data_IF_710386770529
#
_entry.id   IF_710386770529
#
_cell.length_a   1.000
_cell.length_b   1.000
_cell.length_c   1.000
_cell.angle_alpha   90.00
_cell.angle_beta   90.00
_cell.angle_gamma   90.00
#
_symmetry.space_group_name_H-M   'P 1'
#
loop_
_entity.id
_entity.type
_entity.pdbx_description
1 polymer ?
#
# COMPACT_ATOMS: atom_id res chain seq x y z
N UNK A 1 -21.32 -1.73 -76.70
CA UNK A 1 -21.64 -1.40 -75.80
C UNK A 1 -22.04 -1.68 -74.71
N UNK A 2 -21.48 -1.13 -73.58
CA UNK A 2 -20.58 -1.30 -72.13
C UNK A 2 -20.08 -2.73 -71.78
N UNK A 3 -19.01 -2.76 -71.81
CA UNK A 3 -18.54 -2.40 -70.23
C UNK A 3 -18.48 -2.63 -69.00
N UNK A 4 -17.91 -3.17 -68.21
CA UNK A 4 -17.84 -3.23 -67.10
C UNK A 4 -16.70 -4.33 -66.48
N UNK A 5 -15.12 -4.12 -66.77
CA UNK A 5 -14.75 -3.25 -65.03
C UNK A 5 -14.30 -4.43 -64.24
N UNK A 6 -13.07 -4.29 -63.90
CA UNK A 6 -11.81 -4.90 -63.34
C UNK A 6 -12.31 -4.64 -61.67
N UNK A 7 -12.23 -5.74 -61.04
CA UNK A 7 -12.25 -5.75 -58.95
C UNK A 7 -10.94 -6.31 -58.63
N UNK A 8 -9.59 -5.47 -58.86
CA UNK A 8 -8.40 -5.53 -57.96
C UNK A 8 -8.67 -6.12 -56.42
N UNK A 9 -8.26 -7.03 -56.06
CA UNK A 9 -7.74 -7.40 -55.05
C UNK A 9 -6.97 -6.95 -54.46
N UNK A 10 -7.35 -5.91 -53.56
CA UNK A 10 -6.31 -5.09 -52.99
C UNK A 10 -5.79 -6.19 -52.02
N UNK A 11 -4.07 -5.96 -51.71
CA UNK A 11 -3.42 -6.93 -51.05
C UNK A 11 -3.90 -6.24 -49.28
N UNK A 12 -4.30 -7.75 -48.82
CA UNK A 12 -4.68 -8.03 -47.39
C UNK A 12 -3.49 -7.28 -46.84
N UNK A 13 -3.71 -6.31 -45.88
CA UNK A 13 -2.56 -6.43 -44.96
C UNK A 13 -1.99 -7.11 -44.03
N UNK A 14 -1.37 -8.36 -44.50
CA UNK A 14 -0.71 -9.21 -43.03
C UNK A 14 -0.07 -8.46 -42.10
N UNK A 15 -1.23 -8.70 -41.40
CA UNK A 15 -0.92 -7.94 -39.37
C UNK A 15 0.25 -9.10 -39.48
N UNK A 16 1.18 -8.71 -38.96
CA UNK A 16 2.51 -9.32 -38.87
C UNK A 16 1.93 -10.17 -37.39
N UNK A 17 2.18 -11.33 -37.53
CA UNK A 17 2.10 -12.23 -36.04
C UNK A 17 3.11 -11.78 -35.18
N UNK A 18 3.02 -10.52 -34.42
CA UNK A 18 3.84 -10.21 -33.26
C UNK A 18 3.81 -11.87 -32.73
N UNK A 19 4.84 -12.70 -33.15
CA UNK A 19 4.80 -13.76 -32.29
C UNK A 19 5.55 -14.13 -31.17
N UNK A 20 4.92 -13.06 -30.13
CA UNK A 20 5.69 -13.16 -28.56
C UNK A 20 5.80 -14.30 -28.00
N UNK A 21 7.03 -14.80 -28.51
CA UNK A 21 7.36 -16.10 -27.83
C UNK A 21 7.24 -16.12 -26.21
N UNK A 22 6.03 -16.75 -25.58
CA UNK A 22 5.71 -16.88 -23.94
C UNK A 22 6.73 -18.41 -23.88
N UNK A 23 7.23 -18.77 -24.42
CA UNK A 23 8.35 -20.33 -23.96
C UNK A 23 8.99 -19.84 -23.04
N UNK A 24 9.00 -20.64 -21.65
CA UNK A 24 9.30 -20.36 -20.87
C UNK A 24 11.12 -20.55 -20.78
N UNK A 25 12.10 -19.65 -20.57
CA UNK A 25 13.60 -20.08 -20.81
C UNK A 25 14.34 -21.02 -20.11
N UNK A 26 13.28 -21.66 -19.27
CA UNK A 26 13.88 -22.75 -18.65
C UNK A 26 13.93 -24.19 -19.03
N UNK A 27 12.37 -24.43 -19.59
CA UNK A 27 11.55 -25.33 -19.93
C UNK A 27 11.00 -25.52 -21.47
N UNK A 28 11.67 -24.48 -21.80
CA UNK A 28 10.82 -24.23 -23.35
C UNK A 28 9.39 -23.98 -23.64
N UNK A 29 8.75 -24.19 -22.68
CA UNK A 29 7.28 -24.97 -22.67
C UNK A 29 5.90 -23.63 -22.64
N UNK A 30 5.24 -23.59 -23.06
CA UNK A 30 3.88 -22.86 -22.72
C UNK A 30 2.67 -23.27 -22.52
N UNK A 31 2.56 -24.72 -22.26
CA UNK A 31 1.66 -25.07 -21.61
C UNK A 31 1.01 -24.91 -20.42
N UNK A 32 2.09 -24.40 -19.69
CA UNK A 32 1.61 -24.01 -17.79
C UNK A 32 1.97 -22.62 -17.86
N UNK A 33 2.26 -21.93 -18.67
CA UNK A 33 2.45 -20.39 -18.46
C UNK A 33 1.60 -19.35 -17.94
N UNK A 34 1.43 -18.58 -17.35
CA UNK A 34 0.35 -17.64 -17.31
C UNK A 34 0.64 -16.58 -16.71
N UNK A 35 0.04 -15.37 -16.62
CA UNK A 35 0.11 -14.14 -16.27
C UNK A 35 0.90 -13.93 -14.83
N UNK A 36 1.50 -13.01 -14.55
CA UNK A 36 1.89 -12.46 -13.22
C UNK A 36 -0.04 -12.00 -12.65
N UNK A 37 -0.53 -10.93 -13.31
CA UNK A 37 -1.90 -10.53 -12.68
C UNK A 37 -2.88 -11.81 -12.23
N UNK A 38 -2.62 -12.87 -13.18
CA UNK A 38 -4.15 -13.76 -13.37
C UNK A 38 -3.04 -15.29 -12.19
N UNK A 39 -1.96 -15.09 -12.23
CA UNK A 39 -1.87 -16.04 -10.11
C UNK A 39 -1.78 -14.99 -9.39
N UNK A 40 -1.80 -14.19 -9.29
CA UNK A 40 -1.72 -12.79 -8.05
C UNK A 40 -3.30 -13.22 -7.96
N UNK A 41 -4.53 -12.92 -8.61
CA UNK A 41 -5.39 -12.87 -8.23
C UNK A 41 -6.43 -14.21 -8.12
N UNK A 42 -5.80 -15.53 -8.46
CA UNK A 42 -6.02 -16.36 -8.26
C UNK A 42 -5.68 -17.06 -7.21
N UNK A 43 -4.54 -16.68 -6.45
CA UNK A 43 -3.97 -16.65 -5.40
C UNK A 43 -4.61 -15.29 -4.03
N UNK A 44 -5.83 -14.80 -4.10
CA UNK A 44 -6.58 -14.01 -3.46
C UNK A 44 -7.82 -14.16 -3.46
N UNK A 45 -8.20 -14.69 -1.76
CA UNK A 45 -9.83 -14.75 -1.32
C UNK A 45 -10.12 -13.85 -0.51
N UNK A 46 -11.15 -13.61 -0.44
CA UNK A 46 -11.73 -13.02 0.49
C UNK A 46 -13.11 -13.40 1.08
N UNK A 47 -13.08 -13.92 1.68
CA UNK A 47 -14.90 -14.08 2.97
C UNK A 47 -14.98 -13.40 4.07
N UNK A 48 -16.36 -13.39 3.54
CA UNK A 48 -17.54 -12.45 4.22
C UNK A 48 -17.94 -13.35 5.54
N UNK A 49 -17.53 -12.82 6.87
CA UNK A 49 -18.32 -13.47 7.94
C UNK A 49 -19.15 -12.80 8.68
N UNK A 50 -20.29 -12.78 9.53
CA UNK A 50 -21.28 -12.05 10.63
C UNK A 50 -20.82 -12.90 11.88
N UNK A 51 -20.17 -12.10 13.01
CA UNK A 51 -20.00 -12.30 14.36
C UNK A 51 -21.07 -11.57 15.22
N UNK A 52 -21.26 -12.66 16.19
CA UNK A 52 -21.74 -11.71 17.35
C UNK A 52 -21.05 -11.70 18.06
N UNK A 53 -21.29 -10.11 18.78
CA UNK A 53 -20.19 -9.14 19.87
C UNK A 53 -21.54 -8.84 20.88
N UNK A 54 -21.13 -9.04 22.25
CA UNK A 54 -21.93 -8.31 23.32
C UNK A 54 -20.77 -7.56 23.70
N UNK A 55 -21.58 -6.09 24.36
CA UNK A 55 -20.60 -4.90 24.66
C UNK A 55 -21.34 -4.72 25.62
N UNK A 56 -21.36 -2.82 26.27
CA UNK A 56 -22.02 -2.25 27.36
C UNK A 56 -22.57 -0.84 26.85
N UNK A 57 -23.53 -0.41 26.67
CA UNK A 57 -23.22 0.90 26.46
C UNK A 57 -23.83 2.09 27.76
N UNK A 58 -23.60 3.05 27.76
CA UNK A 58 -23.76 3.83 28.34
C UNK A 58 -25.14 4.74 28.13
N UNK A 59 -26.44 4.65 28.82
CA UNK A 59 -27.78 5.75 28.57
C UNK A 59 -27.84 6.40 29.73
N UNK A 60 -28.70 7.41 29.93
CA UNK A 60 -29.42 8.37 30.90
C UNK A 60 -29.94 7.42 31.93
N UNK A 61 -30.38 5.96 31.59
CA UNK A 61 -31.10 5.25 32.84
C UNK A 61 -29.54 4.04 32.98
N UNK A 62 -28.37 4.75 32.87
CA UNK A 62 -27.34 3.11 33.22
C UNK A 62 -26.93 2.73 32.45
N UNK A 63 -25.95 1.26 33.07
CA UNK A 63 -25.36 0.43 31.93
C UNK A 63 -26.50 -0.43 31.14
N UNK A 64 -26.47 -0.18 29.87
CA UNK A 64 -27.49 -1.13 29.25
C UNK A 64 -26.07 -2.13 28.07
N UNK A 65 -26.96 -3.60 28.33
CA UNK A 65 -26.03 -4.78 27.39
C UNK A 65 -26.46 -4.75 26.21
N UNK A 66 -25.70 -4.42 25.16
CA UNK A 66 -25.46 -4.21 24.00
C UNK A 66 -25.03 -5.51 22.88
N UNK A 67 -26.34 -6.29 22.13
CA UNK A 67 -26.03 -7.45 20.90
C UNK A 67 -25.85 -6.92 19.76
N UNK A 68 -24.52 -6.80 18.97
CA UNK A 68 -25.09 -6.18 18.21
C UNK A 68 -24.21 -7.82 17.04
N UNK A 69 -24.45 -7.51 15.71
CA UNK A 69 -23.74 -8.33 14.35
C UNK A 69 -22.55 -7.48 13.80
N UNK A 70 -21.23 -7.81 13.76
CA UNK A 70 -20.45 -7.19 13.37
C UNK A 70 -19.87 -8.13 11.76
N UNK A 71 -20.03 -7.20 10.72
CA UNK A 71 -19.36 -8.06 9.67
C UNK A 71 -17.70 -8.43 10.07
N UNK A 72 -17.16 -9.63 9.34
CA UNK A 72 -16.14 -9.69 9.90
C UNK A 72 -15.08 -9.91 8.16
N UNK A 73 -15.03 -9.38 7.80
CA UNK A 73 -13.86 -9.11 6.37
C UNK A 73 -12.97 -10.18 6.71
N UNK A 74 -12.37 -10.79 5.47
CA UNK A 74 -11.35 -11.72 5.64
C UNK A 74 -10.66 -12.16 4.46
N UNK A 75 -9.38 -11.54 4.31
CA UNK A 75 -8.69 -11.68 2.96
C UNK A 75 -7.53 -12.92 3.13
N UNK A 76 -7.74 -13.61 2.36
CA UNK A 76 -6.43 -14.95 2.49
C UNK A 76 -5.57 -14.88 1.41
N UNK A 77 -4.27 -14.63 1.26
CA UNK A 77 -3.15 -14.54 0.39
C UNK A 77 -2.54 -15.57 0.39
N UNK A 78 -2.34 -16.52 -0.81
CA UNK A 78 -1.39 -17.49 -0.96
C UNK A 78 -0.05 -16.84 -0.63
N UNK A 79 0.70 -17.82 -0.08
CA UNK A 79 2.26 -17.08 -0.33
C UNK A 79 3.32 -17.31 -1.52
N UNK A 80 2.59 -17.70 -2.62
CA UNK A 80 2.67 -17.58 -3.79
C UNK A 80 2.25 -15.93 -4.24
N UNK A 81 1.01 -15.89 -4.13
CA UNK A 81 0.58 -14.58 -4.53
C UNK A 81 1.04 -13.70 -3.70
N UNK A 82 1.64 -13.55 -2.35
CA UNK A 82 2.29 -12.74 -1.42
C UNK A 82 3.86 -12.52 -1.73
N UNK A 83 4.43 -13.58 -2.26
CA UNK A 83 6.07 -13.30 -2.79
C UNK A 83 5.66 -12.16 -4.35
N UNK A 84 4.60 -12.78 -5.05
CA UNK A 84 4.55 -11.28 -6.08
C UNK A 84 3.95 -10.30 -5.90
N UNK A 85 3.72 -10.09 -5.18
CA UNK A 85 2.72 -8.39 -4.41
C UNK A 85 3.47 -7.49 -5.49
N UNK A 86 2.39 -6.92 -6.01
CA UNK A 86 2.91 -5.23 -7.26
C UNK A 86 3.43 -4.63 -6.30
N UNK A 87 2.92 -4.26 -4.87
CA UNK A 87 3.43 -2.97 -3.82
C UNK A 87 3.46 -3.76 -2.68
N UNK A 88 4.52 -3.08 -1.40
CA UNK A 88 4.25 -2.96 -0.44
C UNK A 88 3.09 -2.92 0.59
N UNK A 89 2.80 -3.64 1.52
CA UNK A 89 1.72 -3.11 2.73
C UNK A 89 1.63 -1.39 3.10
N UNK A 90 0.85 -0.94 2.60
CA UNK A 90 0.31 0.53 3.15
C UNK A 90 0.10 0.44 4.29
N UNK A 91 1.04 0.60 5.77
CA UNK A 91 0.95 0.89 6.99
C UNK A 91 -0.33 2.04 7.17
N UNK A 92 -0.97 2.03 7.76
CA UNK A 92 -2.29 2.66 8.49
C UNK A 92 -1.89 3.32 9.32
N UNK A 93 -1.26 4.67 9.38
CA UNK A 93 -0.99 6.26 9.80
C UNK A 93 -2.61 6.29 10.78
N UNK A 94 -3.77 6.41 9.99
CA UNK A 94 -4.93 7.33 10.85
C UNK A 94 -5.27 7.20 12.10
N UNK A 95 -4.88 5.42 12.31
CA UNK A 95 -5.62 5.60 13.90
C UNK A 95 -4.21 6.08 14.50
N UNK A 96 -3.33 6.21 14.21
CA UNK A 96 -1.72 6.48 15.04
C UNK A 96 -2.27 8.30 15.26
N UNK A 97 -2.43 8.82 13.98
CA UNK A 97 -2.55 10.35 14.08
C UNK A 97 -3.89 10.33 14.72
N UNK A 98 -5.11 9.65 15.09
CA UNK A 98 -5.70 9.73 15.84
C UNK A 98 -5.63 10.06 17.18
N UNK A 99 -4.43 8.51 17.67
CA UNK A 99 -4.52 8.78 19.16
C UNK A 99 -3.65 9.89 19.15
N UNK A 100 -2.46 10.36 18.43
CA UNK A 100 -1.39 11.35 18.75
C UNK A 100 -2.24 12.67 18.96
N UNK A 101 -3.49 12.53 18.11
CA UNK A 101 -3.90 14.32 18.38
C UNK A 101 -4.58 14.04 19.77
N UNK A 102 -5.24 12.89 20.15
CA UNK A 102 -5.95 12.83 21.13
C UNK A 102 -5.16 12.83 22.70
N UNK A 103 -4.10 12.39 22.48
CA UNK A 103 -2.97 12.37 22.89
C UNK A 103 -2.23 13.97 24.07
N UNK A 104 -2.41 14.90 22.44
CA UNK A 104 -2.18 15.96 22.85
C UNK A 104 -3.00 16.88 23.79
N UNK A 105 -4.68 16.47 23.90
CA UNK A 105 -5.83 17.80 23.88
C UNK A 105 -5.07 17.97 25.88
N UNK A 106 -4.65 16.72 26.64
CA UNK A 106 -4.46 17.06 27.83
C UNK A 106 -2.96 17.91 28.05
N UNK A 107 -2.00 17.82 27.50
CA UNK A 107 -0.88 18.85 26.77
C UNK A 107 -1.52 20.71 26.43
N UNK A 108 -2.19 20.51 25.55
CA UNK A 108 -3.14 22.07 25.40
C UNK A 108 -3.98 22.41 26.24
N UNK A 109 -4.95 21.77 27.07
CA UNK A 109 -5.13 22.12 28.12
C UNK A 109 -5.20 22.39 29.39
N UNK A 110 -3.62 21.90 29.76
CA UNK A 110 -2.88 22.60 30.36
C UNK A 110 -2.01 23.97 29.92
N UNK A 111 -1.55 23.62 28.68
CA UNK A 111 -0.61 25.17 28.07
C UNK A 111 -1.64 26.23 27.94
N UNK A 112 -2.39 26.62 27.97
CA UNK A 112 -3.44 27.22 27.58
C UNK A 112 -3.89 27.91 28.41
N UNK A 113 -4.06 27.53 29.99
CA UNK A 113 -4.24 28.77 31.13
C UNK A 113 -3.58 28.88 31.42
N UNK A 114 -2.14 28.46 31.88
CA UNK A 114 -0.64 28.46 32.14
C UNK A 114 -0.15 29.82 30.93
N UNK A 115 -0.44 29.81 30.21
CA UNK A 115 0.14 31.08 29.29
C UNK A 115 -0.98 32.52 29.22
N UNK A 116 -1.91 32.20 29.38
CA UNK A 116 -3.04 33.25 29.95
C UNK A 116 -2.71 33.61 31.01
N UNK A 117 -2.27 32.95 32.07
CA UNK A 117 -2.03 32.79 33.68
C UNK A 117 -0.78 34.04 33.54
N UNK A 118 0.26 34.03 33.15
CA UNK A 118 1.45 34.32 33.00
C UNK A 118 1.85 35.41 31.99
N UNK A 119 0.72 35.75 30.73
CA UNK A 119 0.62 36.81 30.10
C UNK A 119 0.29 38.16 30.92
N UNK A 120 -0.09 37.86 32.15
CA UNK A 120 -0.96 38.86 33.14
C UNK A 120 0.03 39.53 34.34
N UNK A 121 1.06 38.65 33.79
CA UNK A 121 2.06 38.72 35.35
C UNK A 121 4.00 39.18 34.92
N UNK A 122 4.27 39.97 35.92
CA UNK A 122 5.45 40.28 35.79
C UNK A 122 6.67 39.18 34.35
N UNK A 123 7.36 40.19 33.68
CA UNK A 123 8.07 39.41 32.87
C UNK A 123 9.03 38.22 33.23
N UNK A 124 9.96 38.62 34.75
CA UNK A 124 10.58 37.77 35.20
C UNK A 124 10.29 36.85 35.89
N UNK A 125 9.40 36.46 36.59
CA UNK A 125 8.48 35.94 37.66
C UNK A 125 8.15 35.18 36.18
N UNK A 126 7.79 35.43 35.10
CA UNK A 126 7.07 34.10 34.01
C UNK A 126 8.00 33.59 33.78
N UNK A 127 9.05 34.00 33.12
CA UNK A 127 9.89 32.99 32.47
C UNK A 127 10.45 31.70 33.51
N UNK A 128 10.64 31.76 34.69
CA UNK A 128 10.78 30.44 35.86
C UNK A 128 9.61 29.82 35.20
N UNK A 129 8.61 30.36 36.04
CA UNK A 129 7.24 29.71 35.64
C UNK A 129 7.11 28.65 34.29
N UNK A 130 6.99 29.52 33.04
CA UNK A 130 7.63 28.97 32.16
C UNK A 130 8.34 27.51 31.56
N UNK A 131 9.69 27.81 32.25
CA UNK A 131 10.23 26.80 32.21
C UNK A 131 10.12 25.26 32.87
N UNK A 132 9.91 25.24 34.07
CA UNK A 132 8.94 25.06 35.14
C UNK A 132 7.68 23.93 34.52
N UNK A 133 6.85 24.66 33.68
CA UNK A 133 5.79 24.47 33.34
C UNK A 133 5.78 23.19 32.10
N UNK A 134 6.73 23.68 31.38
CA UNK A 134 7.05 23.16 29.96
C UNK A 134 8.20 21.53 30.55
N UNK A 135 8.65 21.89 31.72
CA UNK A 135 10.05 20.84 31.52
C UNK A 135 8.98 19.35 32.51
N UNK A 136 8.17 20.19 33.76
CA UNK A 136 7.36 19.25 34.44
C UNK A 136 6.01 18.15 34.11
N UNK A 137 5.11 19.50 33.48
CA UNK A 137 4.07 19.75 33.23
C UNK A 137 4.04 18.94 31.53
N UNK A 138 3.88 20.05 30.93
CA UNK A 138 3.60 20.12 29.45
C UNK A 138 4.64 18.86 28.94
N UNK A 139 5.84 19.32 29.04
CA UNK A 139 6.84 18.10 28.31
C UNK A 139 6.10 17.01 28.02
N UNK A 140 5.99 16.55 29.59
CA UNK A 140 6.03 14.87 29.52
C UNK A 140 4.83 14.65 29.43
N UNK A 141 3.25 15.03 28.99
CA UNK A 141 2.13 15.35 28.90
C UNK A 141 2.28 15.18 27.16
N UNK A 142 2.69 16.52 26.50
CA UNK A 142 3.11 16.64 25.14
C UNK A 142 3.58 15.22 24.28
N UNK A 143 4.75 14.92 24.78
CA UNK A 143 5.54 13.73 24.47
C UNK A 143 4.97 12.45 23.96
N UNK A 144 4.47 11.59 24.34
CA UNK A 144 3.68 10.84 23.76
C UNK A 144 3.05 11.12 22.27
N UNK A 145 2.23 12.17 22.67
CA UNK A 145 1.58 12.67 21.33
C UNK A 145 2.41 13.21 20.10
N UNK A 146 3.53 13.99 20.48
CA UNK A 146 4.38 14.02 19.35
C UNK A 146 5.06 13.14 18.60
N UNK A 147 5.81 12.34 19.34
CA UNK A 147 6.06 11.01 19.21
C UNK A 147 5.21 9.95 18.05
N UNK A 148 4.42 10.10 18.38
CA UNK A 148 3.21 8.95 17.85
C UNK A 148 2.99 9.79 16.39
N UNK A 149 2.84 11.19 16.35
CA UNK A 149 2.49 12.10 15.35
C UNK A 149 3.97 12.14 14.66
N UNK A 150 5.06 11.78 14.94
CA UNK A 150 6.06 11.82 14.19
C UNK A 150 6.24 10.63 13.07
N UNK A 151 6.30 9.25 14.20
CA UNK A 151 5.97 8.16 13.37
C UNK A 151 4.76 7.87 12.20
N UNK A 152 3.82 8.66 12.73
CA UNK A 152 2.31 8.66 11.77
C UNK A 152 2.72 9.71 10.51
N UNK A 153 3.51 10.53 10.54
CA UNK A 153 4.13 11.50 9.68
C UNK A 153 5.71 10.74 9.09
N UNK A 154 5.56 9.58 9.09
CA UNK A 154 7.04 9.09 8.98
C UNK A 154 6.55 8.06 7.95
N UNK A 155 5.39 7.03 8.23
CA UNK A 155 4.49 6.41 7.90
C UNK A 155 3.64 6.82 6.36
N UNK A 156 3.05 8.53 6.89
CA UNK A 156 2.55 8.78 5.43
C UNK A 156 3.18 9.52 4.87
N UNK A 157 4.80 9.68 4.72
CA UNK A 157 5.46 10.01 3.89
C UNK A 157 5.90 8.92 2.52
N UNK A 158 5.79 7.81 3.43
CA UNK A 158 6.43 6.41 2.93
C UNK A 158 5.16 5.94 1.99
N UNK A 159 4.21 6.46 2.63
CA UNK A 159 3.03 5.43 1.89
C UNK A 159 2.66 6.65 0.28
N UNK A 160 2.96 7.52 0.85
CA UNK A 160 2.76 8.66 -0.44
C UNK A 160 4.16 8.59 -1.48
N UNK A 161 4.83 8.02 -1.14
CA UNK A 161 6.35 7.24 -2.21
C UNK A 161 5.52 6.27 -2.69
N UNK A 162 4.83 5.33 -2.03
CA UNK A 162 4.53 3.89 -2.43
C UNK A 162 3.41 4.53 -3.79
N UNK A 163 2.80 5.37 -3.21
CA UNK A 163 1.59 5.90 -4.14
C UNK A 163 2.08 6.43 -5.62
N UNK A 164 3.15 6.98 -4.91
CA UNK A 164 3.59 7.75 -6.26
C UNK A 164 3.91 6.77 -7.31
N UNK A 165 5.01 5.90 -7.05
CA UNK A 165 5.32 4.81 -7.62
C UNK A 165 4.49 3.55 -8.48
N UNK A 166 3.49 3.57 -7.61
CA UNK A 166 2.31 3.01 -7.66
C UNK A 166 2.42 2.48 -9.16
N UNK A 167 1.87 2.91 -10.14
CA UNK A 167 2.04 3.07 -11.88
C UNK A 167 3.15 2.68 -12.42
N UNK A 168 4.24 3.04 -12.07
CA UNK A 168 5.40 2.36 -12.68
C UNK A 168 5.67 1.48 -12.49
N UNK A 169 4.86 0.40 -11.20
CA UNK A 169 5.47 -0.57 -10.54
C UNK A 169 4.30 -1.98 -11.05
N UNK A 170 3.26 -1.05 -11.20
CA UNK A 170 2.24 -2.04 -11.74
C UNK A 170 2.69 -2.35 -13.33
N UNK A 171 3.12 -1.34 -14.30
CA UNK A 171 3.13 -0.93 -15.70
C UNK A 171 4.12 -2.52 -15.64
N UNK A 172 4.93 -2.77 -14.98
CA UNK A 172 6.13 -4.09 -15.19
C UNK A 172 5.60 -4.99 -14.74
N UNK A 173 4.65 -5.29 -13.70
CA UNK A 173 4.53 -6.25 -12.75
C UNK A 173 3.08 -6.98 -13.85
N UNK A 174 2.54 -6.28 -14.45
CA UNK A 174 1.31 -6.50 -14.99
C UNK A 174 1.79 -7.35 -16.61
N UNK A 175 3.72 -7.00 -16.94
CA UNK A 175 4.04 -7.43 -18.11
C UNK A 175 4.76 -9.09 -17.45
N UNK A 176 5.03 -9.52 -16.61
CA UNK A 176 5.42 -10.74 -15.95
C UNK A 176 4.49 -11.84 -16.44
N UNK A 177 5.32 -13.01 -16.72
CA UNK A 177 4.75 -14.06 -16.67
C UNK A 177 5.34 -15.10 -15.70
N UNK A 178 4.56 -16.13 -15.26
CA UNK A 178 4.43 -17.23 -14.48
C UNK A 178 4.50 -18.58 -14.98
N UNK A 179 5.70 -19.37 -14.96
CA UNK A 179 5.77 -20.96 -15.00
C UNK A 179 5.18 -21.94 -14.12
N UNK A 180 4.29 -22.52 -14.27
CA UNK A 180 3.61 -22.96 -12.92
C UNK A 180 4.59 -24.56 -13.06
N UNK A 181 5.35 -24.73 -13.76
CA UNK A 181 6.36 -26.10 -14.07
C UNK A 181 7.46 -25.70 -13.24
N UNK A 182 8.24 -24.61 -13.38
CA UNK A 182 9.62 -24.41 -12.94
C UNK A 182 9.50 -23.51 -11.61
N UNK A 183 8.47 -22.94 -11.56
CA UNK A 183 8.30 -21.78 -10.44
C UNK A 183 8.87 -20.27 -10.68
N UNK A 184 8.80 -20.25 -12.03
CA UNK A 184 9.99 -18.98 -12.15
C UNK A 184 9.32 -18.14 -12.82
N UNK A 185 9.47 -16.68 -12.66
CA UNK A 185 8.73 -15.39 -13.55
C UNK A 185 9.61 -15.45 -14.21
N UNK A 186 9.63 -14.73 -15.39
CA UNK A 186 10.18 -13.67 -16.77
C UNK A 186 9.09 -13.05 -17.34
N UNK A 187 10.03 -11.90 -18.22
CA UNK A 187 9.50 -11.11 -19.05
C UNK A 187 10.01 -11.41 -20.44
N UNK A 188 8.75 -11.48 -21.17
CA UNK A 188 8.65 -11.78 -22.54
C UNK A 188 9.26 -10.79 -23.79
N UNK A 189 9.13 -9.10 -23.26
CA UNK A 189 9.21 -7.95 -23.42
C UNK A 189 10.59 -7.78 -22.23
N UNK A 190 11.59 -6.58 -22.51
CA UNK A 190 11.31 -5.86 -21.70
C UNK A 190 10.81 -4.69 -21.09
N UNK A 191 10.36 -4.30 -19.99
CA UNK A 191 9.31 -3.52 -19.61
C UNK A 191 10.08 -2.27 -19.15
N UNK A 192 10.85 -1.77 -18.86
CA UNK A 192 11.73 -1.04 -18.06
C UNK A 192 13.20 -1.21 -18.80
N UNK A 193 14.08 0.01 -18.92
CA UNK A 193 15.27 -0.16 -19.54
C UNK A 193 16.37 -1.08 -18.15
N UNK A 194 16.09 -1.14 -17.28
CA UNK A 194 16.84 -1.84 -15.91
C UNK A 194 16.62 -3.56 -16.07
N UNK A 195 15.45 -4.00 -16.77
CA UNK A 195 15.22 -4.96 -16.59
C UNK A 195 15.21 -5.80 -17.87
N UNK A 196 15.91 -7.11 -17.88
CA UNK A 196 16.72 -8.07 -18.59
C UNK A 196 15.48 -8.78 -19.24
N UNK A 197 15.36 -8.77 -20.66
CA UNK A 197 14.29 -9.90 -21.11
C UNK A 197 14.65 -11.29 -21.20
N UNK A 198 13.56 -12.03 -21.05
CA UNK A 198 13.70 -13.27 -20.75
C UNK A 198 14.45 -14.15 -20.29
N UNK A 199 15.29 -13.61 -19.01
CA UNK A 199 15.48 -13.92 -17.87
C UNK A 199 14.54 -14.60 -17.00
N UNK A 200 15.38 -15.85 -16.32
CA UNK A 200 14.74 -16.37 -15.15
C UNK A 200 14.47 -16.10 -14.21
N UNK A 201 13.32 -15.54 -12.87
CA UNK A 201 13.54 -14.89 -11.72
C UNK A 201 13.02 -15.78 -10.83
N UNK A 202 13.65 -15.76 -9.63
CA UNK A 202 12.03 -16.48 -8.33
C UNK A 202 11.64 -15.33 -8.25
N UNK A 203 10.02 -15.68 -7.84
CA UNK A 203 9.27 -14.85 -7.41
C UNK A 203 9.32 -13.53 -6.61
N UNK A 204 10.28 -14.06 -5.36
CA UNK A 204 10.71 -12.86 -4.39
C UNK A 204 12.04 -11.48 -5.23
N UNK A 205 12.70 -12.60 -6.34
CA UNK A 205 13.75 -11.62 -7.08
C UNK A 205 12.80 -10.66 -8.05
N UNK A 206 11.84 -11.19 -8.52
CA UNK A 206 10.74 -10.51 -9.41
C UNK A 206 10.42 -9.34 -8.60
N UNK A 207 9.65 -9.78 -7.51
CA UNK A 207 9.09 -8.53 -6.37
C UNK A 207 10.14 -7.36 -6.69
N UNK A 208 11.45 -8.01 -5.93
CA UNK A 208 12.13 -7.08 -5.65
C UNK A 208 12.48 -5.54 -6.81
N UNK A 209 12.74 -6.34 -8.05
CA UNK A 209 12.81 -5.53 -9.31
C UNK A 209 11.48 -4.42 -9.94
N UNK A 210 10.29 -5.31 -9.39
CA UNK A 210 9.60 -4.38 -9.56
C UNK A 210 9.19 -3.05 -8.80
N UNK A 211 9.71 -3.63 -6.97
CA UNK A 211 9.63 -2.91 -5.99
C UNK A 211 11.13 -1.14 -6.38
N UNK A 212 12.24 -1.70 -7.27
CA UNK A 212 12.95 -0.69 -7.46
C UNK A 212 12.64 0.07 -8.35
N UNK A 213 11.75 0.12 -9.54
CA UNK A 213 11.20 0.29 -10.44
C UNK A 213 10.15 1.48 -9.75
N UNK A 214 9.31 0.60 -9.04
CA UNK A 214 8.59 1.84 -8.44
C UNK A 214 9.21 2.99 -7.59
N UNK A 215 10.60 2.12 -7.28
CA UNK A 215 10.91 3.83 -6.28
C UNK A 215 10.68 3.42 -4.54
N UNK A 216 10.15 2.23 -4.72
CA UNK A 216 9.66 1.82 -2.95
C UNK A 216 11.18 1.25 -1.89
N UNK A 217 11.94 0.93 -2.43
CA UNK A 217 12.96 0.20 -1.61
C UNK A 217 14.20 1.68 -2.18
N UNK A 218 14.47 2.32 -1.03
CA UNK A 218 15.86 2.98 -0.76
C UNK A 218 16.61 2.15 -0.88
N UNK A 219 17.53 2.62 -2.73
CA UNK A 219 18.98 2.10 -2.72
C UNK A 219 19.99 2.57 -1.62
#
# INVERSE_FOLDING_TARGET
MTAHAHAAGGPAAQGVPINVDLSCPHCHQIDLVQSVPAVYTDGISSSFGTGTYSGVGVASTGLVPVIGTASIDRTHVTMLARSMAPEPALEPATRLTIVGLLLLIPAFSMAIPMAVLTAMRDPLMSLATWVVGLLFFIGPAAAPGVVTLGVARGRARSNKRIVRGRAKAHAVWQAGVYCHRCGLVFWHFSPAADIPSRQPFRPEQFRSLVWKVGGFVKT
#
